data_IF_344605929634
#
_entry.id   IF_344605929634
#
_cell.length_a   1.000
_cell.length_b   1.000
_cell.length_c   1.000
_cell.angle_alpha   90.00
_cell.angle_beta   90.00
_cell.angle_gamma   90.00
#
_symmetry.space_group_name_H-M   'P 1'
#
loop_
_entity.id
_entity.type
_entity.pdbx_description
1 polymer ?
#
# COMPACT_ATOMS: atom_id res chain seq x y z
N UNK A 1 -16.33 -10.47 17.92
CA UNK A 1 -16.00 -9.87 16.53
C UNK A 1 -14.76 -10.66 15.70
N UNK A 2 -13.99 -10.99 16.43
CA UNK A 2 -12.48 -11.90 15.98
C UNK A 2 -12.57 -13.06 15.19
N UNK A 3 -14.16 -13.81 15.19
CA UNK A 3 -14.15 -14.68 14.44
C UNK A 3 -14.39 -14.37 13.22
N UNK A 4 -15.32 -13.64 12.33
CA UNK A 4 -15.85 -12.84 11.49
C UNK A 4 -14.21 -12.54 10.06
N UNK A 5 -13.07 -11.33 10.80
CA UNK A 5 -12.01 -11.67 10.00
C UNK A 5 -11.48 -12.58 9.33
N UNK A 6 -11.20 -13.72 10.17
CA UNK A 6 -10.45 -15.11 9.94
C UNK A 6 -11.16 -15.76 8.83
N UNK A 7 -12.61 -16.04 8.92
CA UNK A 7 -13.39 -16.34 7.32
C UNK A 7 -13.09 -15.78 6.32
N UNK A 8 -12.82 -14.19 6.10
CA UNK A 8 -12.73 -13.86 5.04
C UNK A 8 -11.47 -13.78 4.31
N UNK A 9 -10.33 -14.00 5.35
CA UNK A 9 -9.03 -14.08 4.52
C UNK A 9 -8.78 -15.56 4.35
N UNK A 10 -9.50 -16.76 4.68
CA UNK A 10 -9.37 -18.23 4.27
C UNK A 10 -10.49 -18.47 3.00
N UNK A 11 -11.27 -17.43 2.60
CA UNK A 11 -11.93 -17.24 1.81
C UNK A 11 -11.31 -16.66 -0.15
N UNK A 12 -10.74 -15.84 0.49
CA UNK A 12 -9.74 -15.02 -0.43
C UNK A 12 -8.22 -16.06 -0.66
N UNK A 13 -7.78 -16.88 0.50
CA UNK A 13 -6.92 -17.68 -0.31
C UNK A 13 -7.41 -18.78 -1.11
N UNK A 14 -8.33 -19.11 -0.51
CA UNK A 14 -9.13 -20.61 -1.16
C UNK A 14 -9.40 -20.38 -2.84
N UNK A 15 -9.75 -18.96 -2.84
CA UNK A 15 -9.94 -18.33 -4.14
C UNK A 15 -8.88 -18.47 -5.24
N UNK A 16 -7.53 -17.96 -4.58
CA UNK A 16 -6.55 -18.55 -5.22
C UNK A 16 -5.87 -19.54 -5.53
N UNK A 17 -6.18 -20.81 -4.65
CA UNK A 17 -6.34 -21.72 -4.69
C UNK A 17 -7.39 -22.36 -6.09
N UNK A 18 -8.27 -21.97 -5.85
CA UNK A 18 -9.25 -22.42 -6.79
C UNK A 18 -8.39 -22.27 -8.58
N UNK A 19 -8.02 -20.93 -8.55
CA UNK A 19 -7.07 -20.93 -9.71
C UNK A 19 -6.20 -21.39 -10.08
N UNK A 20 -5.51 -21.89 -9.30
CA UNK A 20 -4.10 -23.04 -9.20
C UNK A 20 -4.43 -24.01 -10.18
N UNK A 21 -6.10 -24.51 -9.02
CA UNK A 21 -6.63 -25.89 -9.26
C UNK A 21 -6.87 -25.70 -11.30
N UNK A 22 -7.26 -24.55 -11.70
CA UNK A 22 -8.08 -24.67 -12.71
C UNK A 22 -6.47 -24.48 -14.07
N UNK A 23 -5.90 -23.97 -13.44
CA UNK A 23 -4.44 -24.27 -14.32
C UNK A 23 -3.60 -25.76 -14.28
N UNK A 24 -4.00 -26.46 -12.58
CA UNK A 24 -3.30 -27.48 -12.40
C UNK A 24 -4.54 -28.80 -11.86
N UNK A 25 -3.84 -30.17 -12.58
CA UNK A 25 -5.15 -31.26 -11.98
C UNK A 25 -4.88 -30.76 -10.35
N UNK A 26 -5.83 -31.21 -9.92
CA UNK A 26 -5.61 -31.68 -8.40
C UNK A 26 -4.63 -32.59 -7.71
N UNK A 27 -4.34 -33.50 -8.70
CA UNK A 27 -3.47 -34.91 -8.54
C UNK A 27 -2.33 -34.28 -8.86
N UNK A 28 -1.93 -33.33 -9.62
CA UNK A 28 -0.35 -32.68 -9.36
C UNK A 28 -0.34 -32.04 -8.20
N UNK A 29 -1.22 -30.85 -8.01
CA UNK A 29 -1.42 -30.34 -6.90
C UNK A 29 -0.60 -31.07 -5.49
N UNK A 30 -1.52 -32.47 -5.29
CA UNK A 30 -1.57 -33.32 -4.36
C UNK A 30 0.24 -34.09 -4.31
N UNK A 31 0.67 -34.29 -5.40
CA UNK A 31 1.37 -35.12 -5.92
C UNK A 31 2.94 -33.94 -5.73
N UNK A 32 2.78 -32.86 -5.78
CA UNK A 32 3.90 -31.38 -5.81
C UNK A 32 4.20 -31.06 -4.16
N UNK A 33 2.63 -30.89 -3.38
CA UNK A 33 2.58 -30.78 -2.01
C UNK A 33 2.83 -31.47 -1.23
N UNK A 34 2.79 -33.24 -1.72
CA UNK A 34 2.77 -34.08 -0.68
C UNK A 34 1.56 -34.78 0.10
N UNK A 35 0.07 -33.61 -0.11
CA UNK A 35 -0.79 -34.19 0.58
C UNK A 35 -1.73 -34.60 -0.62
N UNK A 36 -2.84 -35.74 0.36
CA UNK A 36 -3.55 -36.53 -0.33
C UNK A 36 -4.48 -35.34 -1.32
N UNK A 37 -4.97 -36.38 -2.67
CA UNK A 37 -5.82 -35.34 -3.31
C UNK A 37 -6.98 -35.05 -2.89
N UNK A 38 -8.08 -35.95 -1.89
CA UNK A 38 -9.00 -35.96 -1.22
C UNK A 38 -8.68 -34.98 -0.34
N UNK A 39 -7.61 -34.55 0.39
CA UNK A 39 -7.25 -33.38 1.48
C UNK A 39 -7.39 -31.66 0.18
N UNK A 40 -6.68 -31.53 -0.60
CA UNK A 40 -6.59 -30.86 -1.97
C UNK A 40 -8.17 -30.16 -2.17
N UNK A 41 -8.67 -31.16 -2.89
CA UNK A 41 -10.21 -30.97 -2.78
C UNK A 41 -10.88 -30.37 -1.78
N UNK A 42 -10.97 -30.90 -0.41
CA UNK A 42 -11.32 -30.30 0.70
C UNK A 42 -11.09 -28.71 0.75
N UNK A 43 -9.82 -28.25 0.84
CA UNK A 43 -9.63 -27.38 1.00
C UNK A 43 -9.90 -26.46 0.02
N UNK A 44 -9.62 -26.53 -0.98
CA UNK A 44 -10.27 -25.96 -2.36
C UNK A 44 -11.82 -25.18 -2.03
N UNK A 45 -12.60 -26.42 -1.36
CA UNK A 45 -14.08 -25.92 -1.25
C UNK A 45 -14.60 -26.07 -0.21
N UNK A 46 -14.13 -25.53 1.07
CA UNK A 46 -14.74 -25.28 2.39
C UNK A 46 -13.73 -25.43 3.42
N UNK A 47 -12.63 -26.22 4.03
CA UNK A 47 -11.88 -27.14 4.92
C UNK A 47 -10.97 -25.96 5.20
N UNK A 48 -10.80 -25.63 5.94
CA UNK A 48 -9.87 -24.96 7.13
C UNK A 48 -8.21 -25.24 6.32
N UNK A 49 -7.64 -24.59 5.79
CA UNK A 49 -6.44 -24.88 5.07
C UNK A 49 -5.46 -25.02 6.18
N UNK A 50 -4.54 -25.87 5.98
CA UNK A 50 -3.14 -26.12 7.13
C UNK A 50 -2.42 -24.91 6.27
N UNK A 51 -1.27 -23.97 7.24
CA UNK A 51 -0.46 -23.32 6.85
C UNK A 51 1.13 -24.22 6.29
N UNK A 52 0.72 -25.28 6.61
CA UNK A 52 1.91 -26.33 6.01
C UNK A 52 1.46 -26.37 4.65
N UNK A 53 0.56 -27.04 4.21
CA UNK A 53 -0.31 -27.23 2.63
C UNK A 53 0.31 -25.76 2.24
N UNK A 54 -0.24 -24.42 2.44
CA UNK A 54 0.47 -23.58 1.69
C UNK A 54 1.95 -23.23 1.45
N UNK A 55 2.45 -24.12 2.36
CA UNK A 55 4.04 -23.75 2.67
C UNK A 55 4.64 -24.42 1.31
N UNK A 56 4.04 -25.79 1.68
CA UNK A 56 4.09 -27.35 0.25
C UNK A 56 3.59 -26.61 -0.77
N UNK A 57 2.70 -26.01 -1.50
CA UNK A 57 2.61 -25.42 -2.13
C UNK A 57 3.53 -24.14 -3.18
N UNK A 58 3.88 -23.22 -2.26
CA UNK A 58 4.95 -22.22 -2.22
C UNK A 58 6.00 -23.09 -3.08
N UNK A 59 6.93 -24.18 -2.37
CA UNK A 59 7.82 -24.89 -2.72
C UNK A 59 7.30 -26.29 -3.64
N UNK A 60 6.49 -26.33 -3.82
CA UNK A 60 6.59 -27.98 -4.60
C UNK A 60 5.86 -27.43 -6.20
N UNK A 61 5.26 -26.29 -6.23
CA UNK A 61 4.71 -25.69 -7.13
C UNK A 61 5.21 -24.12 -7.80
N UNK A 62 5.92 -23.67 -7.10
CA UNK A 62 6.93 -22.12 -7.46
C UNK A 62 5.41 -21.21 -7.04
N UNK A 63 4.69 -21.30 -5.99
CA UNK A 63 3.65 -20.20 -5.80
C UNK A 63 4.42 -19.10 -5.29
N UNK A 64 4.08 -17.81 -5.71
CA UNK A 64 4.32 -16.58 -5.29
C UNK A 64 3.72 -16.54 -3.68
N UNK A 65 4.73 -16.73 -2.34
CA UNK A 65 4.20 -16.93 -0.88
C UNK A 65 2.95 -15.12 -1.02
N UNK A 66 3.51 -13.75 -1.37
CA UNK A 66 2.51 -12.92 -1.32
C UNK A 66 1.28 -12.51 -2.01
N UNK A 67 1.35 -13.60 -3.30
CA UNK A 67 0.49 -13.77 -3.81
C UNK A 67 -0.32 -14.34 -3.61
N UNK A 68 -0.42 -15.53 -2.86
CA UNK A 68 -0.66 -16.48 -2.48
C UNK A 68 -1.62 -16.15 -1.27
N UNK A 69 -1.13 -15.94 -0.35
CA UNK A 69 -1.74 -15.11 1.27
C UNK A 69 -2.05 -13.66 0.92
N UNK A 70 -1.64 -12.49 0.39
CA UNK A 70 -1.90 -11.13 -0.13
C UNK A 70 -2.79 -11.07 -1.01
N UNK A 71 -2.51 -11.79 -1.95
CA UNK A 71 -3.04 -11.37 -3.58
C UNK A 71 -1.88 -10.43 -3.95
N UNK A 72 -1.12 -9.98 -3.92
CA UNK A 72 -0.20 -9.05 -4.31
C UNK A 72 1.03 -9.94 -5.28
N UNK A 73 1.06 -9.30 -6.66
CA UNK A 73 2.14 -9.73 -7.36
C UNK A 73 1.56 -10.79 -8.33
N UNK A 74 2.40 -11.48 -9.02
CA UNK A 74 2.30 -12.64 -10.12
C UNK A 74 2.06 -13.97 -9.21
N UNK A 75 1.44 -15.12 -9.78
CA UNK A 75 1.25 -16.46 -8.98
C UNK A 75 2.10 -17.05 -9.14
N UNK A 76 3.46 -17.07 -9.94
CA UNK A 76 4.55 -17.86 -9.59
C UNK A 76 5.89 -17.03 -9.42
N UNK A 77 7.20 -17.62 -8.69
CA UNK A 77 8.56 -16.77 -7.91
C UNK A 77 8.93 -17.00 -9.07
N UNK A 78 8.83 -17.24 -10.87
CA UNK A 78 9.50 -17.47 -12.03
C UNK A 78 9.34 -16.26 -12.56
N UNK A 79 7.80 -15.51 -12.23
CA UNK A 79 7.69 -14.24 -12.71
C UNK A 79 8.10 -12.99 -11.82
N UNK A 80 8.79 -13.18 -10.50
CA UNK A 80 9.09 -12.57 -9.45
C UNK A 80 10.61 -11.95 -9.44
N UNK A 81 10.94 -10.61 -9.73
CA UNK A 81 12.69 -10.31 -9.54
C UNK A 81 13.00 -11.11 -8.17
N UNK A 82 14.18 -11.19 -8.88
CA UNK A 82 14.91 -12.39 -7.80
C UNK A 82 15.55 -11.87 -6.54
N UNK A 83 15.33 -10.73 -6.39
CA UNK A 83 15.45 -9.75 -4.98
C UNK A 83 14.19 -10.12 -3.74
N UNK A 84 13.02 -10.13 -4.90
CA UNK A 84 11.59 -10.26 -4.26
C UNK A 84 11.71 -11.96 -3.52
N UNK A 85 12.06 -13.03 -3.95
CA UNK A 85 12.24 -14.35 -3.88
C UNK A 85 12.79 -14.56 -2.50
N UNK A 86 13.58 -13.84 -2.21
CA UNK A 86 14.71 -14.18 -1.04
C UNK A 86 13.53 -13.54 0.73
N UNK A 87 12.72 -12.34 0.30
CA UNK A 87 11.44 -12.08 0.96
C UNK A 87 10.26 -12.86 1.09
N UNK A 88 9.80 -13.50 -0.47
CA UNK A 88 8.99 -14.46 0.06
C UNK A 88 9.49 -15.58 0.96
N UNK A 89 10.94 -16.17 0.74
CA UNK A 89 11.56 -17.30 1.93
C UNK A 89 11.52 -17.18 3.33
N UNK A 90 11.46 -15.58 3.77
CA UNK A 90 11.70 -15.53 4.84
C UNK A 90 10.00 -14.99 5.79
N UNK A 91 9.18 -14.76 4.68
CA UNK A 91 7.86 -14.89 4.90
C UNK A 91 7.86 -16.23 5.20
N UNK A 92 7.72 -17.54 4.55
CA UNK A 92 7.73 -18.62 4.46
C UNK A 92 7.96 -19.41 5.25
N UNK A 93 9.42 -18.80 5.92
CA UNK A 93 9.94 -19.37 7.07
C UNK A 93 8.88 -18.97 8.75
N UNK A 94 8.47 -17.48 8.49
CA UNK A 94 7.61 -17.17 9.70
C UNK A 94 6.35 -17.87 9.63
N UNK A 95 5.75 -18.04 8.18
CA UNK A 95 4.32 -18.71 8.39
C UNK A 95 4.64 -20.22 8.76
N UNK A 96 5.65 -21.32 8.52
CA UNK A 96 6.29 -22.37 8.86
C UNK A 96 6.10 -22.37 10.31
N UNK A 97 6.94 -21.81 10.78
CA UNK A 97 7.40 -21.46 12.34
C UNK A 97 6.05 -21.10 12.74
N UNK A 98 4.80 -20.56 12.39
CA UNK A 98 3.72 -20.21 13.24
C UNK A 98 2.59 -21.13 12.63
N UNK A 99 2.82 -22.19 11.79
CA UNK A 99 2.03 -22.94 11.78
C UNK A 99 2.14 -24.20 12.70
N UNK A 100 3.41 -24.49 12.69
CA UNK A 100 3.94 -25.43 13.63
C UNK A 100 3.61 -24.97 14.80
N UNK A 101 3.57 -23.87 15.43
CA UNK A 101 3.12 -23.30 16.46
C UNK A 101 1.02 -23.75 16.88
N UNK A 102 0.81 -23.40 15.82
CA UNK A 102 -0.67 -23.64 15.82
C UNK A 102 -1.26 -25.24 15.77
N UNK A 103 -0.22 -25.63 14.97
CA UNK A 103 -0.25 -27.51 15.39
C UNK A 103 0.21 -28.19 16.60
N UNK A 104 0.97 -27.42 17.06
CA UNK A 104 1.30 -27.19 18.77
C UNK A 104 0.49 -27.40 19.58
N UNK A 105 -0.50 -25.76 19.43
CA UNK A 105 -1.81 -25.44 20.16
C UNK A 105 -2.68 -26.22 20.14
N UNK A 106 -2.86 -27.12 19.05
CA UNK A 106 -4.11 -27.72 18.95
C UNK A 106 -3.98 -29.49 18.99
N UNK A 107 -2.43 -29.87 19.40
CA UNK A 107 -2.29 -31.19 19.66
C UNK A 107 -1.78 -31.83 20.81
N UNK A 108 -1.65 -30.55 22.14
CA UNK A 108 -1.31 -31.31 23.65
C UNK A 108 -0.70 -30.16 24.21
N UNK A 109 -1.44 -29.41 25.44
CA UNK A 109 -1.33 -28.55 26.41
C UNK A 109 -0.48 -28.62 27.39
N UNK A 110 0.00 -29.97 27.28
CA UNK A 110 0.40 -30.08 28.57
C UNK A 110 1.85 -30.97 28.77
N UNK A 111 3.08 -29.91 28.51
CA UNK A 111 4.56 -29.97 29.00
C UNK A 111 4.61 -29.41 28.90
N UNK A 112 6.13 -29.29 29.71
CA UNK A 112 7.16 -28.52 29.93
C UNK A 112 8.06 -27.45 28.87
N UNK A 113 8.48 -28.86 27.63
CA UNK A 113 9.26 -28.20 26.67
C UNK A 113 8.65 -27.59 25.59
N UNK A 114 7.10 -27.52 25.72
CA UNK A 114 6.22 -26.22 25.23
C UNK A 114 6.51 -24.76 25.57
N UNK A 115 6.47 -24.88 26.62
CA UNK A 115 6.93 -23.49 27.52
C UNK A 115 8.18 -23.12 27.58
N UNK A 116 9.12 -23.51 27.04
CA UNK A 116 10.66 -23.18 26.60
C UNK A 116 10.39 -22.90 25.53
N UNK A 117 9.90 -23.51 24.10
CA UNK A 117 10.25 -23.09 22.75
C UNK A 117 8.92 -21.76 22.57
N UNK A 118 8.10 -21.79 23.52
CA UNK A 118 7.34 -20.33 23.39
C UNK A 118 7.90 -19.04 23.93
N UNK A 119 8.62 -19.19 25.11
CA UNK A 119 9.69 -18.63 25.90
C UNK A 119 11.31 -17.99 24.43
N UNK A 120 11.37 -19.33 23.89
CA UNK A 120 12.60 -18.64 22.81
C UNK A 120 12.26 -18.08 21.66
N UNK A 121 10.87 -18.22 21.35
CA UNK A 121 10.18 -17.69 20.31
C UNK A 121 9.67 -16.03 20.66
N UNK A 122 9.26 -16.32 21.79
CA UNK A 122 8.93 -14.75 22.47
C UNK A 122 10.06 -13.61 22.30
N UNK A 123 11.46 -14.64 22.87
CA UNK A 123 12.93 -13.92 23.43
C UNK A 123 13.38 -12.98 21.64
N UNK A 124 13.09 -14.34 20.88
CA UNK A 124 13.63 -13.86 19.48
C UNK A 124 12.76 -12.82 19.10
N UNK A 125 11.61 -13.05 19.16
CA UNK A 125 10.60 -11.73 18.85
C UNK A 125 10.96 -10.55 19.47
N UNK A 126 11.24 -10.66 20.27
CA UNK A 126 11.43 -9.42 21.31
C UNK A 126 12.57 -8.85 21.11
N UNK A 127 13.90 -9.69 20.92
CA UNK A 127 15.26 -9.13 20.12
C UNK A 127 15.07 -8.67 18.79
N UNK A 128 14.10 -8.70 17.96
CA UNK A 128 13.58 -9.17 16.37
C UNK A 128 13.35 -7.43 16.45
N UNK A 129 12.33 -7.16 17.83
CA UNK A 129 11.52 -5.61 17.53
C UNK A 129 12.84 -4.83 17.93
N UNK A 130 13.39 -5.12 19.31
CA UNK A 130 15.01 -4.59 19.89
C UNK A 130 15.32 -4.12 18.33
N UNK A 131 15.96 -4.94 17.58
CA UNK A 131 16.75 -4.97 16.48
C UNK A 131 16.74 -3.83 15.40
N UNK A 132 14.61 -3.68 15.02
CA UNK A 132 14.34 -3.35 14.29
C UNK A 132 13.93 -1.65 14.94
N UNK A 133 14.04 -1.24 16.42
CA UNK A 133 14.18 0.02 16.98
C UNK A 133 15.08 0.75 16.68
N UNK A 134 16.13 -0.38 16.94
CA UNK A 134 17.82 0.20 16.69
C UNK A 134 18.11 0.67 15.09
N UNK A 135 17.42 -0.16 14.02
CA UNK A 135 18.13 0.14 12.88
C UNK A 135 16.64 1.09 12.31
N UNK A 136 15.87 1.66 13.16
CA UNK A 136 14.66 2.70 12.64
C UNK A 136 15.33 4.08 13.41
N UNK A 137 16.00 3.75 14.87
CA UNK A 137 16.77 5.05 15.61
C UNK A 137 17.80 5.69 14.41
N UNK A 138 18.19 4.43 13.82
CA UNK A 138 19.73 5.04 13.26
C UNK A 138 19.52 5.55 12.02
N UNK A 139 18.68 4.77 11.30
CA UNK A 139 17.95 4.98 9.83
C UNK A 139 17.17 6.33 9.12
N UNK A 140 16.81 6.21 10.16
CA UNK A 140 15.46 7.99 10.14
C UNK A 140 16.15 9.04 10.38
N UNK A 141 17.22 9.29 10.74
CA UNK A 141 17.69 10.46 10.79
C UNK A 141 18.82 11.06 9.05
N UNK A 142 18.86 9.99 9.12
CA UNK A 142 20.09 9.60 7.35
C UNK A 142 18.71 9.59 6.30
N UNK A 143 17.72 9.01 6.72
CA UNK A 143 16.55 9.21 5.74
C UNK A 143 16.30 10.29 5.38
N UNK A 144 15.68 11.09 6.62
CA UNK A 144 15.01 12.57 6.56
C UNK A 144 16.11 13.81 5.92
N UNK A 145 17.21 13.52 6.55
CA UNK A 145 18.11 14.22 5.31
C UNK A 145 18.26 13.43 4.05
N UNK A 146 18.22 12.80 3.44
CA UNK A 146 18.45 12.61 2.16
C UNK A 146 17.42 12.95 1.21
N UNK A 147 15.87 12.31 2.07
CA UNK A 147 14.78 13.21 1.70
C UNK A 147 14.89 14.37 1.62
N UNK A 148 14.91 15.64 2.35
CA UNK A 148 15.19 16.82 2.14
C UNK A 148 16.09 17.52 1.02
N UNK A 149 17.31 16.58 0.94
CA UNK A 149 18.26 16.44 -0.19
C UNK A 149 17.76 16.47 -1.43
N UNK A 150 16.85 15.69 -1.71
CA UNK A 150 15.81 15.14 -3.01
C UNK A 150 15.08 15.96 -3.46
N UNK A 151 14.22 16.85 -2.12
CA UNK A 151 13.51 18.14 -2.50
C UNK A 151 14.49 19.16 -2.43
N UNK A 152 15.08 18.97 -1.86
CA UNK A 152 16.11 20.59 -2.54
C UNK A 152 16.44 20.28 -4.01
N UNK A 153 16.93 18.72 -4.75
CA UNK A 153 17.52 18.50 -5.81
C UNK A 153 16.07 18.91 -6.92
N UNK A 154 15.18 18.61 -6.45
CA UNK A 154 13.79 18.50 -7.38
C UNK A 154 13.53 19.82 -7.27
N UNK A 155 13.02 20.65 -6.02
CA UNK A 155 12.72 21.93 -6.63
C UNK A 155 13.77 23.28 -7.61
N UNK A 156 15.04 22.35 -7.33
CA UNK A 156 16.59 23.27 -8.15
C UNK A 156 16.07 22.81 -9.84
N UNK A 157 15.49 21.60 -10.02
CA UNK A 157 15.46 20.97 -11.36
C UNK A 157 16.94 20.10 -11.70
N UNK A 158 17.73 19.90 -10.65
CA UNK A 158 18.58 18.96 -10.70
C UNK A 158 18.09 17.20 -10.62
N UNK A 159 17.90 17.25 -11.79
CA UNK A 159 16.86 15.74 -12.16
C UNK A 159 17.99 14.71 -12.19
N UNK A 160 19.15 14.83 -12.22
CA UNK A 160 20.42 13.66 -12.46
C UNK A 160 20.68 13.33 -11.06
N UNK A 161 20.99 14.85 -9.91
CA UNK A 161 21.52 14.11 -8.97
C UNK A 161 19.78 13.69 -8.06
N UNK A 162 18.80 14.28 -8.44
CA UNK A 162 17.37 13.49 -7.72
C UNK A 162 16.92 12.40 -8.08
N UNK A 163 17.49 11.64 -9.39
CA UNK A 163 17.16 10.31 -9.93
C UNK A 163 18.59 9.61 -8.51
N UNK A 164 19.42 9.86 -8.35
CA UNK A 164 20.26 9.21 -7.17
C UNK A 164 20.42 9.25 -6.39
N UNK A 165 19.64 10.91 -5.68
CA UNK A 165 19.22 10.57 -4.69
C UNK A 165 17.85 9.68 -4.13
N UNK A 166 16.99 9.77 -5.17
CA UNK A 166 15.71 8.62 -5.29
C UNK A 166 16.25 6.98 -5.04
N UNK A 167 17.39 6.88 -5.62
CA UNK A 167 17.40 5.09 -5.20
C UNK A 167 18.13 4.95 -3.86
N UNK A 168 19.01 6.03 -3.17
CA UNK A 168 19.54 5.94 -1.91
C UNK A 168 18.11 6.31 -0.95
N UNK A 169 17.20 7.17 -1.43
CA UNK A 169 16.27 6.80 -0.28
C UNK A 169 15.23 5.56 -0.79
N UNK A 170 15.18 5.33 -1.74
CA UNK A 170 14.16 3.70 -1.98
C UNK A 170 15.36 2.57 -0.84
N UNK A 171 16.37 2.61 -1.13
CA UNK A 171 17.19 1.85 -0.17
C UNK A 171 16.74 1.92 1.31
N UNK A 172 16.68 3.05 1.74
CA UNK A 172 16.31 3.03 3.41
C UNK A 172 15.14 3.19 3.51
N UNK A 173 14.19 3.09 2.34
CA UNK A 173 12.81 3.07 2.91
C UNK A 173 12.27 1.46 3.29
N UNK A 174 13.27 0.83 2.89
CA UNK A 174 13.43 -0.33 3.34
C UNK A 174 14.01 -0.72 4.39
N UNK A 175 14.33 -0.04 4.99
CA UNK A 175 14.92 -0.28 6.14
C UNK A 175 14.14 0.37 7.13
N UNK A 176 13.82 1.45 7.18
CA UNK A 176 13.30 2.50 8.07
C UNK A 176 11.21 2.69 8.03
N UNK A 177 10.54 2.18 8.79
CA UNK A 177 9.46 1.70 8.83
C UNK A 177 8.70 3.02 9.52
N UNK A 178 9.13 4.05 8.90
CA UNK A 178 8.96 5.57 9.62
C UNK A 178 7.07 5.60 8.27
N UNK A 179 6.08 5.47 8.76
CA UNK A 179 4.84 5.89 7.46
C UNK A 179 4.99 7.66 7.44
N UNK A 180 5.17 8.40 7.91
CA UNK A 180 4.97 9.86 7.57
C UNK A 180 6.39 9.81 6.61
N UNK A 181 7.41 9.56 7.06
CA UNK A 181 8.31 9.62 6.39
C UNK A 181 8.66 8.86 4.32
N UNK A 182 7.91 7.83 4.75
CA UNK A 182 7.51 6.91 3.78
C UNK A 182 6.16 7.52 2.77
N UNK A 183 5.63 8.07 3.22
CA UNK A 183 4.88 9.04 2.62
C UNK A 183 5.13 10.27 2.01
N UNK A 184 6.35 10.91 2.97
CA UNK A 184 6.77 11.85 1.99
C UNK A 184 7.84 11.55 0.67
N UNK A 185 8.47 10.27 1.51
CA UNK A 185 9.19 9.78 -0.02
C UNK A 185 7.98 9.51 -1.42
N UNK A 186 7.24 8.61 -0.91
CA UNK A 186 5.97 8.62 -2.24
C UNK A 186 5.64 10.03 -2.76
N UNK A 187 5.27 10.94 -2.22
CA UNK A 187 4.97 12.45 -2.69
C UNK A 187 6.47 12.51 -3.71
N UNK A 188 7.30 13.14 -3.08
CA UNK A 188 8.60 13.48 -4.17
C UNK A 188 9.27 12.58 -5.18
N UNK A 189 8.42 11.22 -5.19
CA UNK A 189 8.64 10.22 -6.33
C UNK A 189 7.28 10.85 -7.13
N UNK A 190 6.06 10.85 -7.09
CA UNK A 190 5.30 11.50 -8.03
C UNK A 190 5.98 12.97 -8.13
N UNK A 191 6.41 13.26 -7.89
CA UNK A 191 6.73 14.86 -8.09
C UNK A 191 8.03 14.85 -8.86
N UNK A 192 8.91 13.86 -8.72
CA UNK A 192 9.51 13.68 -9.93
C UNK A 192 9.33 12.93 -11.16
N UNK A 193 8.36 11.91 -11.05
CA UNK A 193 7.74 11.55 -12.40
C UNK A 193 7.19 12.60 -13.05
N UNK A 194 6.34 13.57 -12.46
CA UNK A 194 5.66 14.70 -12.80
C UNK A 194 6.61 15.57 -13.61
N UNK A 195 7.95 16.06 -12.83
CA UNK A 195 8.69 16.77 -13.45
C UNK A 195 9.51 15.96 -14.45
N UNK A 196 9.93 14.41 -14.58
CA UNK A 196 10.12 14.24 -16.15
C UNK A 196 8.85 13.87 -17.07
N UNK A 197 7.92 14.75 -17.10
CA UNK A 197 6.69 14.40 -17.59
C UNK A 197 6.55 13.21 -17.80
N UNK A 198 6.65 12.32 -17.04
CA UNK A 198 5.73 10.71 -17.60
C UNK A 198 5.05 10.64 -16.91
N UNK A 199 3.80 10.97 -17.57
CA UNK A 199 2.70 11.71 -17.03
C UNK A 199 1.66 10.35 -16.10
N UNK A 200 1.99 9.42 -17.18
CA UNK A 200 1.42 7.97 -16.63
C UNK A 200 2.03 6.95 -15.22
N UNK A 201 3.35 7.38 -14.91
CA UNK A 201 4.22 7.01 -13.99
C UNK A 201 3.70 7.98 -12.63
N UNK A 202 3.57 9.10 -13.06
CA UNK A 202 3.02 10.31 -12.07
C UNK A 202 1.66 10.09 -11.75
N UNK A 203 0.85 9.59 -12.50
CA UNK A 203 -0.78 9.48 -12.08
C UNK A 203 -1.06 7.90 -11.10
N UNK A 204 0.47 6.85 -11.80
CA UNK A 204 0.15 6.03 -10.75
C UNK A 204 0.89 5.98 -8.99
N UNK A 205 1.52 7.07 -9.16
CA UNK A 205 2.45 7.19 -7.86
C UNK A 205 1.12 8.36 -6.95
N UNK A 206 1.04 8.71 -7.85
CA UNK A 206 0.00 10.03 -6.71
C UNK A 206 -1.41 9.25 -6.51
N UNK A 207 -1.78 7.98 -7.19
CA UNK A 207 -3.18 7.50 -7.03
C UNK A 207 -2.55 6.72 -5.79
N UNK A 208 -1.47 6.00 -5.50
CA UNK A 208 -0.86 5.34 -4.31
C UNK A 208 -0.79 6.45 -3.37
N UNK A 209 -0.27 7.51 -3.49
CA UNK A 209 0.03 8.83 -2.14
C UNK A 209 -1.40 9.08 -1.89
N UNK A 210 -2.22 9.15 -2.44
CA UNK A 210 -3.24 9.84 -2.42
C UNK A 210 -4.33 8.25 -1.87
N UNK A 211 -4.52 6.86 -1.97
CA UNK A 211 -4.85 6.18 -1.13
C UNK A 211 -4.39 5.83 -0.07
N UNK A 212 -2.94 6.16 0.41
CA UNK A 212 -2.41 6.32 1.59
C UNK A 212 -2.67 7.23 2.76
N UNK A 213 -3.34 8.22 2.34
CA UNK A 213 -3.61 9.37 2.69
C UNK A 213 -5.07 9.10 3.05
N UNK A 214 -5.84 8.53 2.57
CA UNK A 214 -7.01 8.35 3.47
C UNK A 214 -7.22 7.51 4.58
N UNK A 215 -7.49 8.42 5.78
CA UNK A 215 -7.46 7.07 7.00
C UNK A 215 -8.36 6.22 6.86
N UNK A 216 -7.61 5.36 7.86
CA UNK A 216 -8.19 4.25 7.94
C UNK A 216 -9.84 4.12 9.18
N UNK A 217 -9.30 5.50 9.96
CA UNK A 217 -10.82 5.42 10.56
C UNK A 217 -12.01 6.67 10.00
N UNK A 218 -12.46 6.68 8.97
CA UNK A 218 -13.83 7.23 8.55
C UNK A 218 -13.39 8.44 7.87
N UNK A 219 -12.53 9.33 8.63
CA UNK A 219 -12.02 10.92 8.56
C UNK A 219 -11.47 11.48 7.54
N UNK A 220 -11.61 11.49 6.51
CA UNK A 220 -11.77 12.57 5.23
C UNK A 220 -11.12 14.18 5.58
N UNK A 221 -9.62 14.02 5.44
CA UNK A 221 -9.09 15.38 6.64
C UNK A 221 -8.36 16.17 5.19
N UNK A 222 -7.92 17.45 5.68
CA UNK A 222 -6.98 18.69 4.83
C UNK A 222 -5.62 17.80 3.83
N UNK A 223 -5.57 16.35 4.51
CA UNK A 223 -4.31 16.14 4.13
C UNK A 223 -4.79 15.68 2.35
N UNK A 224 -5.94 14.79 2.98
CA UNK A 224 -6.26 13.97 1.89
C UNK A 224 -7.03 15.01 0.86
N UNK A 225 -7.05 16.09 1.31
CA UNK A 225 -7.78 16.65 0.16
C UNK A 225 -6.75 17.88 -0.73
N UNK A 226 -6.28 17.77 0.18
CA UNK A 226 -4.55 18.14 -1.17
C UNK A 226 -4.56 17.41 -1.71
N UNK A 227 -3.86 15.74 -1.38
CA UNK A 227 -3.54 15.04 -2.12
C UNK A 227 -4.50 14.36 -3.37
N UNK A 228 -5.86 14.86 -3.14
CA UNK A 228 -7.33 14.58 -4.25
C UNK A 228 -6.96 15.58 -5.61
N UNK A 229 -6.68 16.78 -4.64
CA UNK A 229 -5.95 17.97 -5.64
C UNK A 229 -4.95 17.82 -6.57
N UNK A 230 -3.96 17.17 -6.64
CA UNK A 230 -3.15 17.12 -7.34
C UNK A 230 -3.17 16.02 -8.12
N UNK A 231 -4.00 14.74 -7.79
CA UNK A 231 -4.40 13.74 -8.32
C UNK A 231 -4.80 14.56 -9.41
N UNK A 232 -6.18 15.41 -9.40
CA UNK A 232 -6.91 16.01 -10.27
C UNK A 232 -5.83 16.81 -11.32
N UNK A 233 -5.07 17.54 -11.04
CA UNK A 233 -4.09 18.57 -11.80
C UNK A 233 -3.55 17.39 -13.01
N UNK A 234 -3.08 16.30 -12.05
CA UNK A 234 -2.12 15.12 -13.23
C UNK A 234 -3.32 15.09 -13.86
N UNK A 235 -4.80 14.58 -13.86
CA UNK A 235 -5.73 14.01 -14.84
C UNK A 235 -5.98 15.23 -15.77
N UNK A 236 -6.23 16.28 -14.96
CA UNK A 236 -6.18 17.35 -15.91
C UNK A 236 -5.01 17.93 -17.58
N UNK A 237 -3.69 17.24 -16.84
CA UNK A 237 -2.44 17.33 -17.49
C UNK A 237 -2.56 16.41 -18.32
N UNK A 238 -3.29 15.47 -18.37
CA UNK A 238 -3.49 14.44 -19.26
C UNK A 238 -4.89 14.17 -20.03
N UNK A 239 -5.15 15.46 -19.91
CA UNK A 239 -6.42 15.54 -20.94
C UNK A 239 -8.06 14.50 -20.20
N UNK A 240 -7.91 14.13 -19.44
CA UNK A 240 -8.78 13.15 -18.84
C UNK A 240 -9.71 13.65 -17.89
N UNK A 241 -10.55 14.81 -18.49
CA UNK A 241 -11.03 15.76 -17.66
C UNK A 241 -12.99 15.47 -16.88
N UNK A 242 -13.05 14.29 -17.45
CA UNK A 242 -13.96 13.68 -17.00
C UNK A 242 -13.61 12.63 -15.80
N UNK A 243 -12.94 12.38 -15.66
CA UNK A 243 -12.15 11.91 -14.68
C UNK A 243 -11.53 12.68 -13.45
N UNK A 244 -11.26 13.85 -13.47
CA UNK A 244 -11.12 14.88 -13.01
C UNK A 244 -12.23 15.39 -12.40
N UNK A 245 -12.93 15.50 -12.92
CA UNK A 245 -14.80 16.09 -12.41
C UNK A 245 -15.40 15.14 -11.26
N UNK A 246 -15.09 13.54 -11.78
CA UNK A 246 -15.27 12.50 -10.81
C UNK A 246 -15.17 12.53 -9.82
N UNK A 247 -13.32 12.79 -9.64
CA UNK A 247 -12.60 12.48 -8.32
C UNK A 247 -13.05 14.29 -7.78
N UNK A 248 -13.34 15.26 -7.79
CA UNK A 248 -13.48 16.70 -7.47
C UNK A 248 -15.04 16.35 -6.63
N UNK A 249 -16.01 15.46 -7.38
CA UNK A 249 -17.06 15.69 -6.95
C UNK A 249 -17.62 14.51 -5.58
N UNK A 250 -16.59 13.08 -5.33
CA UNK A 250 -16.58 12.14 -4.75
C UNK A 250 -15.43 13.03 -3.75
N UNK A 251 -14.70 13.99 -3.42
CA UNK A 251 -13.81 14.40 -2.52
C UNK A 251 -14.88 15.52 -1.63
N UNK A 252 -15.39 16.16 -3.04
CA UNK A 252 -16.98 17.39 -2.49
C UNK A 252 -17.98 16.73 -1.52
N UNK A 253 -18.03 15.47 -1.85
CA UNK A 253 -19.57 14.81 -0.72
C UNK A 253 -18.39 14.25 0.34
N UNK A 254 -16.65 13.85 0.06
CA UNK A 254 -16.27 12.97 1.24
C UNK A 254 -15.74 14.26 2.50
N UNK A 255 -15.31 15.60 2.23
CA UNK A 255 -15.18 16.33 2.88
C UNK A 255 -16.26 17.03 3.58
N UNK A 256 -17.88 17.14 2.96
CA UNK A 256 -18.88 17.85 3.73
C UNK A 256 -18.75 18.75 4.23
N UNK A 257 -19.29 19.14 5.50
CA UNK A 257 -19.34 20.87 6.04
C UNK A 257 -17.85 20.89 6.10
N UNK A 258 -17.11 20.51 7.01
CA UNK A 258 -15.88 20.27 7.49
C UNK A 258 -14.85 20.67 6.31
N UNK A 259 -14.92 20.10 4.80
CA UNK A 259 -13.78 20.79 3.85
C UNK A 259 -13.96 22.07 3.61
N UNK A 260 -15.25 23.02 4.32
CA UNK A 260 -15.00 24.15 3.63
C UNK A 260 -14.26 24.93 4.52
N UNK A 261 -13.59 24.78 5.42
CA UNK A 261 -12.56 25.61 6.22
C UNK A 261 -11.02 25.57 5.80
N UNK A 262 -11.20 24.44 4.97
CA UNK A 262 -9.52 24.01 4.78
C UNK A 262 -9.19 24.70 3.36
N UNK A 263 -7.68 25.47 3.13
CA UNK A 263 -6.91 25.95 2.59
C UNK A 263 -7.00 24.83 1.00
N UNK A 264 -6.81 23.59 1.77
CA UNK A 264 -6.81 22.41 0.28
C UNK A 264 -7.46 22.59 -0.64
N UNK A 265 -9.48 22.77 0.09
CA UNK A 265 -10.64 23.05 -0.46
C UNK A 265 -10.77 24.02 -0.86
N UNK A 266 -9.81 25.17 -0.45
CA UNK A 266 -10.35 26.29 -1.46
C UNK A 266 -9.47 26.16 -2.75
N UNK A 267 -8.39 25.72 -2.63
CA UNK A 267 -7.21 24.81 -4.13
C UNK A 267 -8.23 24.24 -4.73
N UNK A 268 -8.87 23.32 -4.30
CA UNK A 268 -9.70 22.32 -5.33
C UNK A 268 -10.94 22.93 -5.49
N UNK A 269 -11.77 23.93 -4.85
CA UNK A 269 -12.83 24.44 -5.34
C UNK A 269 -12.09 25.17 -6.71
N UNK A 270 -10.79 26.50 -6.70
CA UNK A 270 -10.48 27.12 -7.59
C UNK A 270 -10.08 26.08 -8.91
N UNK A 271 -9.64 24.89 -8.45
CA UNK A 271 -9.13 23.59 -9.79
C UNK A 271 -10.67 23.61 -10.72
N UNK A 272 -11.91 23.10 -9.76
CA UNK A 272 -12.62 22.73 -10.63
C UNK A 272 -13.27 23.98 -10.89
N UNK A 273 -13.34 25.01 -10.86
CA UNK A 273 -13.62 26.17 -11.11
C UNK A 273 -13.08 26.81 -12.39
N UNK A 274 -11.68 26.27 -12.93
CA UNK A 274 -11.03 26.38 -14.01
C UNK A 274 -11.29 25.42 -14.94
N UNK A 275 -11.65 24.40 -14.59
CA UNK A 275 -12.22 23.38 -15.09
C UNK A 275 -13.58 23.61 -15.93
N UNK A 276 -14.82 24.13 -15.35
CA UNK A 276 -15.60 24.18 -15.23
C UNK A 276 -15.71 25.71 -16.39
N UNK A 277 -14.64 26.16 -16.94
CA UNK A 277 -14.47 27.01 -17.91
C UNK A 277 -14.00 26.52 -18.85
N UNK A 278 -12.86 25.40 -18.96
CA UNK A 278 -13.05 24.74 -20.05
C UNK A 278 -13.66 23.59 -20.77
N UNK A 279 -14.82 23.54 -19.57
CA UNK A 279 -16.06 23.17 -20.45
C UNK A 279 -17.24 23.82 -20.81
N UNK A 280 -16.77 24.99 -21.22
CA UNK A 280 -18.02 25.73 -21.52
C UNK A 280 -18.78 26.74 -20.56
N UNK A 281 -18.63 26.07 -19.09
CA UNK A 281 -19.73 26.50 -18.09
C UNK A 281 -19.46 27.90 -17.56
N UNK A 282 -18.75 28.98 -18.14
CA UNK A 282 -18.23 30.33 -17.94
C UNK A 282 -19.12 30.72 -16.58
N UNK A 283 -20.34 31.28 -16.53
CA UNK A 283 -20.68 31.91 -15.19
C UNK A 283 -20.36 31.41 -14.15
N UNK A 284 -20.61 29.88 -14.07
CA UNK A 284 -20.41 29.09 -12.78
C UNK A 284 -18.75 28.79 -12.31
N UNK A 285 -18.14 29.24 -13.32
CA UNK A 285 -16.82 29.26 -13.24
C UNK A 285 -16.26 30.46 -12.57
N UNK A 286 -16.77 31.41 -12.98
CA UNK A 286 -16.29 33.07 -12.78
C UNK A 286 -17.06 32.68 -11.54
N UNK A 287 -18.11 32.74 -11.11
CA UNK A 287 -18.80 32.66 -9.38
C UNK A 287 -18.22 31.75 -8.75
N UNK A 288 -17.67 30.88 -9.00
CA UNK A 288 -17.03 29.92 -8.41
C UNK A 288 -15.30 30.43 -7.82
N UNK A 289 -14.83 31.34 -8.75
CA UNK A 289 -13.14 31.38 -8.60
C UNK A 289 -13.56 32.98 -7.78
N UNK A 290 -14.01 33.72 -8.14
CA UNK A 290 -14.55 34.93 -7.09
C UNK A 290 -14.96 34.29 -5.77
N UNK A 291 -15.42 33.14 -5.34
CA UNK A 291 -15.82 32.90 -3.71
C UNK A 291 -14.24 32.16 -3.14
N UNK A 292 -13.56 31.57 -4.09
CA UNK A 292 -12.73 30.64 -3.48
C UNK A 292 -11.08 31.94 -3.89
N UNK A 293 -11.09 32.64 -4.21
CA UNK A 293 -10.11 33.63 -4.70
C UNK A 293 -9.83 34.65 -3.34
N UNK A 294 -10.47 35.13 -2.56
CA UNK A 294 -10.31 35.79 -1.41
C UNK A 294 -9.12 34.97 -0.40
N UNK A 295 -9.59 33.66 -0.34
CA UNK A 295 -8.97 32.53 0.84
C UNK A 295 -7.93 32.35 0.34
N UNK A 296 -7.75 31.88 -1.21
CA UNK A 296 -6.10 31.58 -1.71
C UNK A 296 -5.61 32.45 -1.50
N UNK A 297 -5.47 34.05 -1.51
CA UNK A 297 -4.94 35.57 -1.37
C UNK A 297 -4.56 35.26 0.32
N UNK A 298 -5.23 34.65 1.08
CA UNK A 298 -4.89 34.38 2.30
C UNK A 298 -6.08 36.30 2.81
N UNK A 299 -6.75 36.71 2.42
CA UNK A 299 -7.64 37.79 2.77
C UNK A 299 -8.95 36.94 3.33
N UNK A 300 -8.38 36.42 4.54
CA UNK A 300 -9.65 36.39 5.53
C UNK A 300 -10.52 37.34 5.70
N UNK A 301 -11.76 38.16 5.72
CA UNK A 301 -12.65 38.84 6.06
C UNK A 301 -12.97 37.87 7.65
N UNK A 302 -12.39 38.82 8.65
CA UNK A 302 -13.25 38.68 9.98
C UNK A 302 -14.16 39.03 9.75
N UNK A 303 -15.83 38.66 9.55
CA UNK A 303 -17.14 38.74 9.87
C UNK A 303 -17.75 37.29 10.43
#
# INVERSE_FOLDING_TARGET
MRNQETLDDDDAIRERLRRLVDERSQSDIARRTGAQVAAVNRYVHGARIPGGFLAAAVRGLGVNPSWLLMGEGSPYLADVPEQTAALGENMLELVEAMSAVSRMLLGSLTGKHHLKVLRELNEALHAHERLREQINTQTRPVFQRILGDLEVALNKLDLERADDLRKAVDQLSRLCDDEPLTHAYLRLCAFHEFQLKRSEHFLKAQRKVFLRSLPDAELFDETACDEARRMVVALVQMSRIPEAMRIIRAVRALAGRRGREWQAWARLENTHAILLGETGKLYRAIEMIQRTMPRLAGHYRTV
#
